data_IF_947864738166
#
_entry.id   IF_947864738166
#
_cell.length_a   1.000
_cell.length_b   1.000
_cell.length_c   1.000
_cell.angle_alpha   90.00
_cell.angle_beta   90.00
_cell.angle_gamma   90.00
#
_symmetry.space_group_name_H-M   'P 1'
#
loop_
_entity.id
_entity.type
_entity.pdbx_description
1 polymer ?
#
# COMPACT_ATOMS: atom_id res chain seq x y z
N UNK A 1 -30.10 9.27 9.36
CA UNK A 1 -30.41 9.09 8.01
C UNK A 1 -30.26 7.47 7.67
N UNK A 2 -30.96 6.60 6.83
CA UNK A 2 -30.88 5.51 6.44
C UNK A 2 -31.02 5.29 5.30
N UNK A 3 -29.81 5.79 4.68
CA UNK A 3 -29.48 5.86 2.83
C UNK A 3 -29.30 4.63 2.76
N UNK A 4 -29.73 4.13 1.72
CA UNK A 4 -29.31 2.86 1.19
C UNK A 4 -27.66 3.22 0.19
N UNK A 5 -27.34 4.20 -0.24
CA UNK A 5 -26.27 4.43 -0.95
C UNK A 5 -25.83 5.76 -0.88
N UNK A 6 -24.28 6.34 -0.82
CA UNK A 6 -24.03 7.94 -0.72
C UNK A 6 -23.18 7.34 -2.22
N UNK A 7 -23.61 8.68 -2.96
CA UNK A 7 -22.99 8.78 -4.44
C UNK A 7 -21.96 9.70 -4.13
N UNK A 8 -20.63 9.78 -4.31
CA UNK A 8 -19.48 10.80 -4.72
C UNK A 8 -19.07 10.89 -5.90
N UNK A 9 -19.34 12.49 -6.25
CA UNK A 9 -18.77 12.78 -7.02
C UNK A 9 -17.73 13.31 -7.81
N UNK A 10 -16.91 12.77 -8.45
CA UNK A 10 -15.51 13.04 -9.19
C UNK A 10 -14.87 13.77 -10.27
N UNK A 11 -13.80 14.12 -10.27
CA UNK A 11 -13.20 14.30 -12.03
C UNK A 11 -12.40 12.93 -12.59
N UNK A 12 -13.42 11.79 -12.02
CA UNK A 12 -12.35 9.86 -12.61
C UNK A 12 -14.47 9.60 -11.82
N UNK A 13 -14.33 8.81 -13.32
CA UNK A 13 -15.51 7.51 -13.75
C UNK A 13 -15.23 6.79 -12.60
N UNK A 14 -14.54 6.27 -11.51
CA UNK A 14 -14.91 4.97 -10.82
C UNK A 14 -13.16 4.91 -10.20
N UNK A 15 -13.20 3.26 -9.70
CA UNK A 15 -11.94 3.07 -9.24
C UNK A 15 -11.46 2.18 -9.94
N UNK A 16 -10.19 2.02 -10.65
CA UNK A 16 -9.40 1.07 -11.17
C UNK A 16 -8.76 -0.09 -11.17
N UNK A 17 -8.09 -1.51 -11.47
CA UNK A 17 -7.18 -2.24 -11.42
C UNK A 17 -5.99 -1.63 -11.35
N UNK A 18 -5.56 -0.35 -11.71
CA UNK A 18 -4.26 0.08 -11.25
C UNK A 18 -4.51 1.81 -12.47
N UNK A 19 -3.13 2.91 -11.90
CA UNK A 19 -3.43 3.70 -12.75
C UNK A 19 -3.40 3.91 -14.29
N UNK A 20 -4.51 4.31 -14.82
CA UNK A 20 -4.43 4.14 -16.31
C UNK A 20 -3.37 5.15 -16.89
N UNK A 21 -2.84 5.80 -16.32
CA UNK A 21 -1.74 6.47 -16.69
C UNK A 21 0.13 5.98 -16.31
N UNK A 22 -0.13 4.60 -15.95
CA UNK A 22 0.93 3.65 -16.05
C UNK A 22 1.01 2.70 -17.19
N UNK A 23 -0.57 2.00 -17.37
CA UNK A 23 -1.12 0.88 -18.54
C UNK A 23 -2.57 1.32 -19.24
N UNK A 24 -2.03 1.09 -20.15
CA UNK A 24 -3.77 1.54 -20.95
C UNK A 24 -4.57 0.10 -20.61
N UNK A 25 -4.32 -0.59 -20.45
CA UNK A 25 -4.46 -2.31 -20.26
C UNK A 25 -5.68 -2.28 -18.32
N UNK A 26 -5.74 -0.55 -18.07
CA UNK A 26 -6.59 -1.05 -16.80
C UNK A 26 -8.11 -0.93 -17.07
N UNK A 27 -8.52 -1.27 -16.50
CA UNK A 27 -9.97 -1.48 -16.06
C UNK A 27 -10.95 -1.11 -15.08
N UNK A 28 -11.55 -0.22 -15.25
CA UNK A 28 -12.31 0.11 -14.05
C UNK A 28 -13.20 -0.96 -13.71
N UNK A 29 -13.58 -0.97 -12.23
CA UNK A 29 -13.93 -1.97 -11.51
C UNK A 29 -15.65 -1.64 -10.97
N UNK A 30 -16.06 -3.05 -11.70
CA UNK A 30 -17.78 -2.54 -11.04
C UNK A 30 -18.24 -2.70 -9.92
N UNK A 31 -17.30 -3.21 -8.91
CA UNK A 31 -17.21 -3.46 -7.31
C UNK A 31 -15.90 -3.63 -6.38
N UNK A 32 -16.12 -2.92 -5.50
CA UNK A 32 -14.57 -3.51 -5.04
C UNK A 32 -15.06 -3.17 -3.32
N UNK A 33 -14.32 -4.51 -2.59
CA UNK A 33 -15.04 -4.44 -1.05
C UNK A 33 -14.54 -2.75 -0.35
N UNK A 34 -14.85 -2.84 0.74
CA UNK A 34 -14.63 -2.23 1.72
C UNK A 34 -12.98 -2.23 1.98
N UNK A 35 -12.59 -3.06 2.58
CA UNK A 35 -11.38 -3.58 2.91
C UNK A 35 -10.09 -3.54 1.68
N UNK A 36 -10.54 -4.11 0.23
CA UNK A 36 -9.91 -3.83 -0.65
C UNK A 36 -9.92 -1.70 -1.05
N UNK A 37 -10.33 -1.38 -1.27
CA UNK A 37 -10.67 -0.31 -1.08
C UNK A 37 -9.79 0.89 -0.23
N UNK A 38 -9.90 0.08 1.50
CA UNK A 38 -8.90 0.95 1.75
C UNK A 38 -7.62 0.68 1.83
N UNK A 39 -7.11 -0.57 1.22
CA UNK A 39 -5.68 -0.73 1.25
C UNK A 39 -4.94 -0.31 -0.20
N UNK A 40 -5.98 -0.03 -1.71
CA UNK A 40 -5.83 0.55 -2.13
C UNK A 40 -5.60 2.23 -2.20
N UNK A 41 -6.67 2.57 -0.97
CA UNK A 41 -6.61 4.60 -0.96
C UNK A 41 -5.51 4.55 -0.07
N UNK A 42 -4.97 3.67 0.97
CA UNK A 42 -4.02 4.05 1.85
C UNK A 42 -2.37 4.23 0.47
N UNK A 43 -2.42 3.43 -0.55
CA UNK A 43 -1.25 2.85 -0.97
C UNK A 43 -1.22 3.64 -2.50
N UNK A 44 -2.10 5.08 -2.50
CA UNK A 44 -1.46 6.28 -3.66
C UNK A 44 -2.86 6.09 -4.72
N UNK A 45 -3.90 5.15 -4.34
CA UNK A 45 -5.31 5.08 -5.12
C UNK A 45 -6.15 6.29 -4.57
N UNK A 46 -5.92 7.82 -4.99
CA UNK A 46 -6.47 9.01 -4.59
C UNK A 46 -7.42 9.24 -4.94
N UNK A 47 -8.72 8.80 -5.55
CA UNK A 47 -10.15 8.74 -5.49
C UNK A 47 -11.22 8.80 -4.81
N UNK A 48 -10.70 8.33 -3.83
CA UNK A 48 -11.42 8.75 -2.07
C UNK A 48 -10.86 8.91 -1.28
N UNK A 49 -10.68 9.49 0.11
CA UNK A 49 -10.43 9.66 1.19
C UNK A 49 -10.63 8.54 2.13
N UNK A 50 -9.36 8.22 2.63
CA UNK A 50 -9.82 6.87 3.79
C UNK A 50 -10.39 6.90 4.65
N UNK A 51 -10.59 7.68 5.53
CA UNK A 51 -11.48 7.39 6.31
C UNK A 51 -12.82 8.13 6.05
N UNK A 52 -13.14 8.21 4.39
CA UNK A 52 -14.97 8.28 4.19
C UNK A 52 -15.42 6.64 3.94
N UNK A 53 -13.81 6.08 3.81
CA UNK A 53 -14.71 4.99 3.03
C UNK A 53 -14.62 3.76 4.94
N UNK A 54 -13.64 4.43 5.68
CA UNK A 54 -13.86 3.59 7.07
C UNK A 54 -14.99 3.70 7.94
N UNK A 55 -15.79 4.78 7.24
CA UNK A 55 -17.04 5.27 8.27
C UNK A 55 -18.23 4.42 7.44
N UNK A 56 -18.26 4.53 5.85
CA UNK A 56 -18.94 3.81 4.95
C UNK A 56 -19.09 2.10 5.45
N UNK A 57 -17.77 1.85 5.79
CA UNK A 57 -17.48 0.06 6.20
C UNK A 57 -18.08 0.15 7.69
N UNK A 58 -18.57 0.93 8.68
CA UNK A 58 -18.47 0.94 9.88
C UNK A 58 -19.96 0.75 10.26
N UNK A 59 -20.45 1.42 9.14
CA UNK A 59 -21.61 1.99 9.24
C UNK A 59 -23.13 1.39 8.43
N UNK A 60 -22.00 0.49 7.17
CA UNK A 60 -22.81 -0.32 6.32
C UNK A 60 -23.36 0.34 5.32
N UNK A 61 -22.98 1.33 4.51
CA UNK A 61 -23.81 2.22 3.86
C UNK A 61 -22.61 2.15 2.46
N UNK A 62 -23.16 1.68 1.57
CA UNK A 62 -22.87 1.39 0.34
C UNK A 62 -22.32 2.98 -0.50
N UNK A 63 -21.07 2.90 -0.94
CA UNK A 63 -20.38 3.74 -1.54
C UNK A 63 -20.31 4.06 -3.26
N UNK A 64 -20.70 4.99 -4.30
CA UNK A 64 -20.42 5.03 -5.32
C UNK A 64 -19.15 5.98 -5.58
N UNK A 65 -18.76 5.70 -6.36
CA UNK A 65 -17.67 6.53 -7.27
C UNK A 65 -18.40 6.82 -8.99
N UNK A 66 -18.25 8.04 -8.81
CA UNK A 66 -18.65 8.48 -10.44
C UNK A 66 -18.46 9.74 -10.54
N UNK A 67 -18.30 9.92 -12.19
CA UNK A 67 -17.65 11.17 -12.86
C UNK A 67 -18.91 12.01 -12.68
N UNK A 68 -18.51 13.35 -12.54
CA UNK A 68 -19.08 14.98 -12.86
C UNK A 68 -19.65 14.88 -14.03
N UNK A 69 -18.81 14.50 -14.62
CA UNK A 69 -18.30 15.03 -16.15
C UNK A 69 -19.06 14.42 -17.46
N UNK A 70 -20.01 12.96 -16.86
CA UNK A 70 -20.55 11.73 -17.42
C UNK A 70 -21.91 11.62 -17.62
N UNK A 71 -22.75 11.24 -18.62
CA UNK A 71 -24.08 10.29 -18.02
C UNK A 71 -24.08 9.72 -17.07
N UNK A 72 -24.56 9.57 -15.59
CA UNK A 72 -23.93 8.37 -14.91
C UNK A 72 -25.52 7.48 -14.79
N UNK A 73 -25.66 6.47 -15.21
CA UNK A 73 -26.41 5.72 -15.29
C UNK A 73 -27.05 4.64 -13.97
N UNK A 74 -27.58 3.73 -13.63
CA UNK A 74 -27.38 2.27 -12.53
C UNK A 74 -26.47 1.88 -12.59
N UNK A 75 -25.14 1.75 -13.36
CA UNK A 75 -24.36 0.59 -13.67
C UNK A 75 -22.74 1.19 -13.32
N UNK A 76 -22.90 2.60 -13.61
CA UNK A 76 -21.82 3.66 -13.89
C UNK A 76 -21.38 3.29 -12.34
N UNK A 77 -19.48 3.73 -12.77
CA UNK A 77 -18.63 4.33 -11.63
C UNK A 77 -18.72 2.85 -11.41
N UNK A 78 -18.09 3.10 -9.88
CA UNK A 78 -17.54 1.73 -9.24
C UNK A 78 -18.37 1.58 -7.97
N UNK A 79 -18.88 0.78 -7.57
CA UNK A 79 -19.48 0.48 -6.14
C UNK A 79 -18.89 -0.26 -4.97
N UNK A 80 -18.95 0.75 -4.35
CA UNK A 80 -17.87 0.62 -2.64
C UNK A 80 -18.73 -0.54 -1.49
N UNK A 81 -18.60 -1.50 -1.37
CA UNK A 81 -19.31 -2.78 -0.60
C UNK A 81 -19.12 -3.54 0.37
N UNK A 82 -19.55 -4.04 0.81
CA UNK A 82 -19.17 -5.20 1.63
C UNK A 82 -18.80 -6.73 0.87
N UNK A 83 -17.92 -7.22 1.26
CA UNK A 83 -17.68 -8.13 0.53
C UNK A 83 -18.68 -9.16 -0.05
N UNK A 84 -19.74 -9.71 1.38
CA UNK A 84 -20.81 -10.61 1.17
C UNK A 84 -21.77 -9.89 -0.10
N UNK A 85 -21.66 -8.75 -0.94
CA UNK A 85 -22.17 -8.27 -1.71
C UNK A 85 -21.86 -8.55 -2.58
N UNK A 86 -20.47 -9.13 -3.00
CA UNK A 86 -19.40 -9.69 -4.18
C UNK A 86 -20.05 -10.52 -4.55
N UNK A 87 -20.59 -11.08 -5.85
CA UNK A 87 -20.64 -12.81 -6.23
C UNK A 87 -19.39 -13.77 -6.84
N UNK A 88 -18.79 -12.56 -7.20
CA UNK A 88 -17.47 -13.58 -8.00
C UNK A 88 -16.36 -12.25 -7.83
N UNK A 89 -15.23 -13.57 -6.17
CA UNK A 89 -13.73 -12.49 -6.28
C UNK A 89 -12.78 -13.03 -7.66
N UNK A 90 -12.47 -11.78 -7.79
CA UNK A 90 -10.99 -11.96 -8.31
C UNK A 90 -10.18 -12.13 -7.38
N UNK A 91 -8.56 -12.97 -7.24
CA UNK A 91 -8.15 -13.20 -6.69
C UNK A 91 -7.49 -11.99 -6.33
N UNK A 92 -7.27 -11.09 -7.22
CA UNK A 92 -6.65 -9.89 -7.48
C UNK A 92 -7.50 -9.16 -7.26
N UNK A 93 -7.95 -7.60 -6.79
CA UNK A 93 -8.57 -6.51 -7.24
C UNK A 93 -7.84 -5.30 -8.22
N UNK A 94 -6.51 -4.90 -7.52
CA UNK A 94 -5.52 -4.18 -8.10
C UNK A 94 -4.25 -4.17 -7.77
N UNK A 95 -3.59 -3.56 -8.70
CA UNK A 95 -1.99 -3.14 -8.46
C UNK A 95 -1.97 -1.54 -7.69
N UNK A 96 -1.34 -1.29 -6.65
CA UNK A 96 -1.16 -0.19 -5.80
C UNK A 96 0.66 -0.24 -6.31
N UNK A 97 0.98 1.71 -5.95
CA UNK A 97 2.08 1.97 -5.87
C UNK A 97 2.10 3.09 -5.09
N UNK A 98 3.63 3.59 -4.82
CA UNK A 98 4.02 4.70 -4.26
C UNK A 98 5.08 5.05 -4.83
N UNK A 99 5.43 5.97 -5.53
CA UNK A 99 6.69 6.75 -6.28
C UNK A 99 7.55 6.86 -5.28
N UNK A 100 7.07 7.63 -4.39
CA UNK A 100 8.04 8.83 -3.60
C UNK A 100 8.03 8.11 -2.19
N UNK A 101 8.95 7.48 -2.15
CA UNK A 101 9.31 6.61 -0.88
C UNK A 101 10.41 6.47 -0.67
N UNK A 102 11.08 6.61 0.79
CA UNK A 102 12.58 6.39 0.89
C UNK A 102 12.35 5.00 1.93
N UNK A 103 13.34 4.05 2.31
CA UNK A 103 13.67 3.19 2.92
C UNK A 103 15.02 3.82 3.86
N UNK A 104 14.71 4.00 5.24
CA UNK A 104 15.75 3.60 6.45
C UNK A 104 15.56 2.73 7.20
N UNK A 105 17.03 2.30 7.14
CA UNK A 105 17.37 1.04 8.01
C UNK A 105 18.59 1.46 9.30
N UNK A 106 18.12 0.94 10.21
CA UNK A 106 19.07 1.28 11.59
C UNK A 106 19.45 -0.06 12.03
N UNK A 107 21.05 0.07 11.83
CA UNK A 107 21.58 -1.39 11.90
C UNK A 107 22.16 -2.17 13.17
N UNK A 108 21.68 -3.12 13.39
CA UNK A 108 22.57 -3.54 14.66
C UNK A 108 21.65 -2.71 15.68
N UNK A 109 20.56 -2.29 16.16
CA UNK A 109 19.81 -2.29 17.23
C UNK A 109 20.03 -3.45 18.34
N UNK A 110 19.58 -2.95 19.60
CA UNK A 110 19.48 -3.82 20.65
C UNK A 110 18.30 -4.44 20.46
N UNK A 111 18.28 -5.66 20.76
CA UNK A 111 16.77 -6.59 20.86
C UNK A 111 16.77 -6.34 21.86
N UNK A 112 15.87 -5.35 22.35
CA UNK A 112 15.11 -5.54 23.89
C UNK A 112 13.84 -4.90 24.02
N UNK A 113 12.77 -5.08 24.72
CA UNK A 113 11.74 -4.10 24.48
C UNK A 113 11.38 -2.88 25.30
N UNK A 114 11.13 -2.33 24.55
CA UNK A 114 10.88 -0.17 24.18
C UNK A 114 11.86 -0.22 23.41
N UNK A 115 12.92 -0.66 22.81
CA UNK A 115 13.43 -0.17 21.00
C UNK A 115 12.62 0.34 20.16
N UNK A 116 11.88 -0.33 19.88
CA UNK A 116 10.85 -0.08 19.10
C UNK A 116 10.11 1.19 19.32
N UNK A 117 9.61 1.37 20.57
CA UNK A 117 9.01 2.71 20.87
C UNK A 117 10.28 4.05 21.51
N UNK A 118 10.90 3.48 21.24
CA UNK A 118 12.39 5.04 21.40
C UNK A 118 12.42 5.27 20.12
N UNK A 119 12.62 4.16 18.87
CA UNK A 119 12.57 4.59 17.52
C UNK A 119 11.71 5.58 17.41
N UNK A 120 10.56 4.91 17.29
CA UNK A 120 9.09 5.13 16.64
C UNK A 120 8.44 6.61 17.28
N UNK A 121 8.58 6.75 18.51
CA UNK A 121 8.21 7.86 19.63
C UNK A 121 9.08 9.32 18.77
N UNK A 122 9.86 9.60 18.72
CA UNK A 122 10.47 10.47 18.40
C UNK A 122 10.13 10.94 16.74
N UNK A 123 9.79 9.88 16.21
CA UNK A 123 9.57 9.77 14.63
C UNK A 123 8.17 10.53 14.61
N UNK A 124 7.18 9.86 15.79
CA UNK A 124 5.80 10.49 15.55
C UNK A 124 5.47 11.43 16.11
N UNK A 125 6.90 12.19 16.89
CA UNK A 125 6.45 13.45 17.62
C UNK A 125 6.68 14.50 16.97
N UNK A 126 7.95 14.42 15.73
CA UNK A 126 8.10 15.13 14.50
C UNK A 126 7.12 15.24 13.52
N UNK A 127 6.02 14.60 13.31
CA UNK A 127 5.13 14.22 12.89
C UNK A 127 5.51 13.43 11.26
N UNK A 128 6.37 12.40 11.11
CA UNK A 128 7.26 11.41 10.03
C UNK A 128 5.93 10.49 10.60
N UNK A 129 5.17 9.82 9.11
CA UNK A 129 4.31 9.49 8.69
C UNK A 129 5.26 7.86 8.47
N UNK A 130 5.39 6.89 9.36
CA UNK A 130 6.25 5.68 9.09
C UNK A 130 4.73 4.76 8.24
N UNK A 131 5.49 4.15 6.87
CA UNK A 131 4.39 3.25 6.49
C UNK A 131 4.78 2.01 6.96
N UNK A 132 5.91 1.10 5.92
CA UNK A 132 6.46 -0.50 6.46
C UNK A 132 7.24 -0.04 7.53
N UNK A 133 6.97 -1.28 8.66
CA UNK A 133 7.99 -1.82 9.80
C UNK A 133 8.09 -3.12 9.49
N UNK A 134 9.44 -3.34 9.44
CA UNK A 134 10.18 -4.30 8.76
C UNK A 134 11.65 -5.06 10.15
N UNK A 135 11.31 -5.37 11.07
CA UNK A 135 12.16 -6.01 12.15
C UNK A 135 12.70 -7.95 11.85
N UNK A 136 13.73 -8.11 11.19
CA UNK A 136 13.93 -9.37 11.25
C UNK A 136 13.94 -10.09 12.68
N UNK A 137 14.48 -11.25 12.53
CA UNK A 137 14.78 -11.74 13.80
C UNK A 137 16.11 -12.29 14.01
N UNK A 138 16.47 -11.37 15.69
CA UNK A 138 17.74 -11.13 16.06
C UNK A 138 19.16 -12.17 16.16
N UNK A 139 20.15 -11.72 15.99
CA UNK A 139 21.11 -12.42 16.28
C UNK A 139 22.40 -11.75 17.03
N UNK A 140 22.35 -12.42 18.11
CA UNK A 140 23.00 -12.12 19.56
C UNK A 140 23.00 -10.50 20.22
N UNK A 141 21.32 -10.60 20.12
CA UNK A 141 21.01 -9.67 21.11
C UNK A 141 20.94 -8.20 20.10
N UNK A 142 21.26 -8.26 18.74
CA UNK A 142 20.71 -7.07 18.27
C UNK A 142 19.78 -7.67 17.11
N UNK A 143 19.41 -6.45 16.28
CA UNK A 143 18.65 -6.59 14.84
C UNK A 143 18.71 -5.75 13.97
N UNK A 144 18.08 -5.45 13.06
CA UNK A 144 18.15 -4.27 12.31
C UNK A 144 16.46 -3.99 11.77
N UNK A 145 16.43 -2.68 12.06
CA UNK A 145 15.29 -2.33 12.52
C UNK A 145 14.95 -1.35 10.88
N UNK A 146 14.26 -2.01 9.51
CA UNK A 146 13.78 -0.61 8.48
C UNK A 146 12.15 -0.63 8.76
N UNK A 147 12.38 0.99 8.24
CA UNK A 147 11.15 1.16 7.68
C UNK A 147 11.11 2.56 6.34
N UNK A 148 9.95 2.28 5.94
CA UNK A 148 9.85 3.44 4.81
C UNK A 148 8.78 4.41 5.03
N UNK A 149 8.90 6.05 4.74
CA UNK A 149 8.30 7.09 4.82
C UNK A 149 8.38 7.67 3.42
N UNK A 150 7.69 8.88 3.40
CA UNK A 150 7.82 9.53 2.34
C UNK A 150 9.10 10.12 2.54
N UNK A 151 9.69 10.41 0.84
CA UNK A 151 11.28 11.22 0.52
C UNK A 151 11.05 12.81 1.22
N UNK A 152 10.03 13.37 0.85
CA UNK A 152 10.39 14.68 1.89
C UNK A 152 10.23 14.26 3.20
N UNK A 153 9.59 13.31 3.92
CA UNK A 153 9.97 13.54 5.50
C UNK A 153 11.89 12.59 5.88
N UNK A 154 12.30 12.62 4.96
CA UNK A 154 13.85 11.66 5.51
C UNK A 154 14.58 12.28 6.39
N UNK A 155 14.39 14.24 6.00
CA UNK A 155 15.39 14.92 6.72
C UNK A 155 14.54 15.16 7.96
N UNK A 156 13.79 15.03 7.84
CA UNK A 156 13.41 14.85 9.49
C UNK A 156 13.53 13.98 10.09
N UNK A 157 13.06 12.84 9.62
CA UNK A 157 13.29 11.09 10.54
C UNK A 157 14.60 10.97 10.76
N UNK A 158 15.94 11.63 10.01
CA UNK A 158 17.31 11.67 9.84
C UNK A 158 17.34 12.39 11.54
N UNK A 159 16.62 13.76 11.57
CA UNK A 159 17.01 14.59 12.85
C UNK A 159 16.35 13.81 14.20
N UNK A 160 15.38 12.73 14.11
CA UNK A 160 14.41 12.98 14.92
C UNK A 160 15.54 11.37 15.66
N UNK A 161 15.97 10.09 14.76
CA UNK A 161 16.82 9.70 15.28
C UNK A 161 18.11 10.16 15.70
N UNK A 162 18.78 10.77 15.02
CA UNK A 162 20.10 11.45 15.30
C UNK A 162 20.12 11.99 16.87
N UNK A 163 18.92 13.10 17.50
CA UNK A 163 18.37 13.34 18.50
C UNK A 163 18.27 11.90 19.21
N UNK A 164 17.48 11.46 18.90
CA UNK A 164 17.76 9.96 20.25
C UNK A 164 18.36 8.97 20.25
N UNK A 165 19.60 9.08 19.48
CA UNK A 165 20.91 8.56 19.72
C UNK A 165 21.49 9.28 20.63
N UNK A 166 21.71 10.69 20.24
CA UNK A 166 22.52 11.86 21.42
C UNK A 166 21.85 11.83 22.66
N UNK A 167 20.66 11.84 23.16
CA UNK A 167 20.02 11.75 24.23
C UNK A 167 20.62 9.98 24.98
N UNK A 168 21.01 9.10 24.12
CA UNK A 168 21.03 7.56 24.55
C UNK A 168 20.19 6.90 24.43
N UNK A 169 18.99 7.33 24.01
CA UNK A 169 17.40 6.67 24.02
C UNK A 169 17.50 5.10 23.02
N UNK A 170 18.27 5.49 22.31
CA UNK A 170 18.64 4.44 21.24
C UNK A 170 20.09 4.40 20.87
N UNK A 171 20.60 3.35 20.59
CA UNK A 171 21.80 2.84 20.45
C UNK A 171 22.01 1.88 18.47
N UNK A 172 22.40 2.42 17.68
CA UNK A 172 22.54 1.50 16.65
C UNK A 172 23.74 2.04 15.95
N UNK A 173 24.07 1.08 15.29
CA UNK A 173 26.08 0.95 14.56
C UNK A 173 25.46 1.79 13.23
N UNK A 174 24.55 1.87 12.65
CA UNK A 174 24.69 3.03 11.26
C UNK A 174 23.36 2.98 10.93
N UNK A 175 23.11 4.05 10.82
CA UNK A 175 21.64 4.19 9.77
C UNK A 175 21.97 4.41 8.32
N UNK A 176 21.35 3.81 7.25
CA UNK A 176 21.15 3.63 6.31
C UNK A 176 20.24 4.27 5.37
N UNK A 177 20.45 5.14 4.19
CA UNK A 177 19.12 5.49 3.90
C UNK A 177 19.03 4.97 2.29
N UNK A 178 17.97 5.03 1.79
CA UNK A 178 17.58 4.81 0.17
C UNK A 178 16.52 5.53 0.15
N UNK A 179 16.41 6.39 -0.77
CA UNK A 179 15.70 7.60 -1.54
C UNK A 179 15.33 7.16 -2.50
N UNK A 180 15.85 6.28 -3.52
CA UNK A 180 15.53 5.66 -4.61
C UNK A 180 14.69 4.52 -4.73
N UNK A 181 13.90 4.27 -3.66
CA UNK A 181 12.43 3.02 -3.91
C UNK A 181 11.26 3.63 -4.36
N UNK A 182 10.37 2.46 -5.09
CA UNK A 182 9.41 2.50 -5.08
C UNK A 182 8.56 1.48 -4.02
N UNK A 183 7.26 1.91 -3.49
CA UNK A 183 6.74 0.81 -2.93
C UNK A 183 5.68 0.14 -4.39
N UNK A 184 5.12 -1.09 -4.44
CA UNK A 184 4.26 -1.77 -5.34
C UNK A 184 3.34 -2.93 -4.85
N UNK A 185 2.21 -2.83 -4.68
CA UNK A 185 1.71 -4.03 -3.96
C UNK A 185 0.42 -4.47 -4.85
N UNK A 186 -0.01 -5.35 -4.15
CA UNK A 186 -0.89 -6.79 -4.91
C UNK A 186 -2.25 -6.61 -4.07
N UNK A 187 -3.21 -6.37 -4.20
CA UNK A 187 -4.35 -6.35 -3.10
C UNK A 187 -5.34 -6.98 -3.54
N UNK A 188 -6.46 -7.92 -3.15
CA UNK A 188 -7.41 -8.30 -2.99
C UNK A 188 -7.68 -9.80 -1.85
N UNK A 189 -9.12 -9.40 -1.79
CA UNK A 189 -9.50 -10.37 -0.33
C UNK A 189 -9.63 -11.85 -0.77
N UNK A 190 -9.35 -11.96 -2.01
CA UNK A 190 -9.55 -13.53 -2.91
C UNK A 190 -7.89 -14.12 -2.13
N UNK A 191 -6.98 -12.90 -1.97
CA UNK A 191 -6.03 -13.50 -1.59
C UNK A 191 -5.80 -14.75 -0.18
N UNK A 192 -7.11 -14.29 0.78
CA UNK A 192 -7.36 -14.99 2.30
C UNK A 192 -7.67 -16.81 1.97
N UNK A 193 -8.01 -16.94 0.54
CA UNK A 193 -8.36 -18.04 0.13
C UNK A 193 -7.40 -18.51 -1.01
N UNK A 194 -6.78 -18.07 -1.45
CA UNK A 194 -6.02 -18.53 -2.62
C UNK A 194 -4.79 -18.70 -2.19
N UNK A 195 -3.77 -19.55 -1.90
CA UNK A 195 -2.61 -19.85 -1.81
C UNK A 195 -1.54 -19.68 -3.41
N UNK A 196 -0.52 -19.08 -3.36
CA UNK A 196 0.23 -18.87 -4.34
C UNK A 196 0.31 -17.69 -4.89
N UNK A 197 -0.30 -15.86 -4.20
CA UNK A 197 -0.12 -15.29 -5.19
C UNK A 197 1.23 -14.40 -4.92
N UNK A 198 1.72 -14.52 -3.43
CA UNK A 198 2.97 -14.21 -3.41
C UNK A 198 4.23 -14.92 -4.17
N UNK A 199 3.97 -15.97 -4.31
CA UNK A 199 4.61 -16.61 -5.28
C UNK A 199 4.58 -16.64 -6.90
N UNK A 200 3.30 -15.91 -7.14
CA UNK A 200 3.35 -15.10 -8.48
C UNK A 200 3.59 -14.30 -8.69
N UNK A 201 3.83 -13.61 -8.06
CA UNK A 201 4.01 -11.90 -7.89
C UNK A 201 5.55 -12.11 -8.06
N UNK A 202 6.48 -12.85 -6.69
CA UNK A 202 7.56 -12.80 -7.22
C UNK A 202 8.49 -13.21 -8.10
N UNK A 203 8.05 -14.64 -9.21
CA UNK A 203 8.07 -14.83 -10.44
C UNK A 203 7.89 -14.12 -11.22
N UNK A 204 7.09 -13.19 -11.32
CA UNK A 204 6.57 -12.07 -12.66
C UNK A 204 7.78 -10.81 -11.98
N UNK A 205 7.83 -10.86 -10.97
CA UNK A 205 9.54 -9.74 -10.89
C UNK A 205 10.42 -10.21 -11.18
N UNK A 206 10.50 -11.44 -11.30
CA UNK A 206 12.10 -11.96 -11.22
C UNK A 206 12.02 -12.45 -12.88
N UNK A 207 10.93 -12.77 -13.33
CA UNK A 207 11.08 -12.43 -14.94
C UNK A 207 11.68 -11.73 -15.57
N UNK A 208 11.12 -10.04 -14.97
CA UNK A 208 11.51 -8.89 -15.50
C UNK A 208 12.72 -8.33 -15.11
N UNK A 209 13.69 -9.19 -14.46
CA UNK A 209 15.08 -8.87 -13.39
C UNK A 209 15.08 -7.61 -12.36
N UNK A 210 13.85 -7.62 -11.66
CA UNK A 210 13.71 -6.32 -10.78
C UNK A 210 13.87 -7.11 -9.23
N UNK A 211 15.21 -6.80 -9.09
CA UNK A 211 15.13 -7.22 -7.46
C UNK A 211 14.17 -6.55 -6.26
N UNK A 212 13.75 -7.25 -5.40
CA UNK A 212 12.71 -6.82 -4.47
C UNK A 212 14.11 -6.69 -3.23
N UNK A 213 13.75 -5.64 -2.44
CA UNK A 213 14.68 -4.90 -1.06
C UNK A 213 14.05 -5.29 0.18
N UNK A 214 13.05 -5.18 0.01
CA UNK A 214 11.76 -5.61 1.26
C UNK A 214 10.44 -5.81 1.11
N UNK A 215 9.90 -6.78 1.68
CA UNK A 215 8.37 -7.58 1.65
C UNK A 215 7.85 -7.06 2.92
N UNK A 216 6.53 -6.91 2.80
CA UNK A 216 5.51 -7.06 3.86
C UNK A 216 4.15 -7.37 3.23
N UNK A 217 3.30 -7.91 4.07
CA UNK A 217 1.87 -8.47 3.80
C UNK A 217 0.81 -8.69 5.15
N UNK A 218 -0.13 -8.24 4.57
CA UNK A 218 -1.56 -8.18 5.22
C UNK A 218 -2.33 -9.49 4.83
N UNK A 219 -3.20 -9.65 4.95
CA UNK A 219 -4.18 -10.96 4.69
C UNK A 219 -4.68 -10.82 3.24
N UNK A 220 -4.88 -9.84 2.95
CA UNK A 220 -5.22 -8.99 1.46
C UNK A 220 -4.33 -8.47 0.97
N UNK A 221 -3.47 -8.09 1.31
CA UNK A 221 -2.28 -7.52 0.50
C UNK A 221 -0.57 -7.72 0.32
N UNK A 222 0.09 -8.10 -0.46
CA UNK A 222 1.72 -8.18 -0.41
C UNK A 222 1.84 -7.10 -1.09
N UNK A 223 3.30 -6.33 -0.25
CA UNK A 223 3.55 -5.09 -0.74
C UNK A 223 5.14 -5.07 -0.95
N UNK A 224 6.14 -5.03 -2.18
CA UNK A 224 7.31 -4.83 -1.90
C UNK A 224 7.99 -3.39 -2.13
N UNK A 225 9.11 -3.07 -1.76
CA UNK A 225 10.30 -2.02 -2.44
C UNK A 225 11.13 -2.69 -3.03
N UNK A 226 11.31 -1.77 -4.64
CA UNK A 226 12.15 -2.36 -5.80
C UNK A 226 12.55 -0.73 -6.16
N UNK A 227 13.83 -1.01 -6.49
CA UNK A 227 14.30 0.33 -7.10
C UNK A 227 13.31 1.16 -8.19
N UNK A 228 13.23 2.39 -7.84
CA UNK A 228 12.47 3.49 -8.13
C UNK A 228 12.00 3.38 -9.67
N UNK A 229 13.14 3.19 -10.70
CA UNK A 229 13.16 3.10 -11.76
C UNK A 229 12.72 1.79 -12.48
N UNK A 230 12.21 0.74 -11.83
CA UNK A 230 11.72 -0.36 -12.17
C UNK A 230 10.12 -0.19 -11.59
N UNK A 231 9.25 1.12 -11.20
CA UNK A 231 8.10 1.38 -10.77
C UNK A 231 6.79 0.77 -11.85
N UNK A 232 6.90 1.31 -13.16
CA UNK A 232 6.19 1.07 -14.04
C UNK A 232 6.03 -0.22 -14.30
N UNK A 233 7.46 -0.74 -15.32
CA UNK A 233 7.43 -1.92 -15.28
C UNK A 233 6.80 -3.08 -14.48
N UNK A 234 7.07 -2.96 -13.08
CA UNK A 234 6.58 -4.17 -11.92
C UNK A 234 5.19 -3.98 -12.15
N UNK A 235 4.23 -2.85 -12.15
CA UNK A 235 3.37 -2.36 -11.61
C UNK A 235 2.52 -2.89 -13.14
N UNK A 236 2.96 -3.26 -14.73
CA UNK A 236 2.82 -3.37 -15.91
C UNK A 236 2.70 -5.19 -15.63
N UNK A 237 4.11 -5.45 -15.57
CA UNK A 237 4.18 -7.04 -14.93
C UNK A 237 2.95 -7.58 -14.24
N UNK A 238 2.96 -7.03 -12.88
CA UNK A 238 2.03 -7.89 -12.22
C UNK A 238 0.26 -7.72 -13.14
N UNK A 239 0.24 -6.18 -13.32
CA UNK A 239 -0.99 -6.76 -14.15
C UNK A 239 -1.48 -7.31 -14.99
N UNK A 240 -0.43 -8.03 -16.00
CA UNK A 240 -0.28 -8.35 -17.00
C UNK A 240 -0.56 -9.78 -16.42
N UNK A 241 0.38 -10.50 -15.27
CA UNK A 241 0.41 -11.56 -14.25
C UNK A 241 -0.83 -12.03 -13.77
N UNK A 242 -1.53 -11.02 -13.66
CA UNK A 242 -2.72 -11.49 -12.37
C UNK A 242 -3.82 -11.39 -13.80
N UNK A 243 -3.87 -11.07 -14.65
CA UNK A 243 -5.07 -10.87 -15.59
C UNK A 243 -5.80 -9.76 -15.94
N UNK A 244 -5.58 -8.94 -14.90
CA UNK A 244 -6.36 -7.84 -14.59
C UNK A 244 -7.03 -6.97 -15.81
N UNK A 245 -6.31 -6.62 -16.47
CA UNK A 245 -7.30 -6.39 -18.00
C UNK A 245 -8.42 -7.19 -18.80
N UNK A 246 -8.65 -8.61 -17.71
CA UNK A 246 -9.90 -9.43 -18.34
C UNK A 246 -11.05 -8.86 -17.29
N UNK A 247 -10.90 -7.86 -16.57
CA UNK A 247 -11.68 -7.33 -15.50
C UNK A 247 -12.68 -6.80 -16.01
N UNK A 248 -13.91 -7.43 -16.28
CA UNK A 248 -15.01 -6.03 -16.39
C UNK A 248 -16.25 -6.34 -15.32
#
# INVERSE_FOLDING_TARGET
FRAERCDIYTDVDGVYTTDPRITSKARKLDRIAFEEMLELASLGAKVLQTRSVELAMRYKVRLRVLSSFEDNDEHAGTLVCDEEDIMEWNVVAGVAFSRDEAKMTLLSVADRPGIAAAIFGPLADSGVNVDMIVQNISEDGRTDMTFSLPVNQVGRARKAIDEAKASGDINYAQLVTDEDVAKVSVVGIGMRSHAGVAAQMFSALRDEGINIKVITTSEIKVSVLIDRKYMELAVQALHDTFGLELVA
#
